data_IF_428327803542
#
_entry.id   IF_428327803542
#
_cell.length_a   1.000
_cell.length_b   1.000
_cell.length_c   1.000
_cell.angle_alpha   90.00
_cell.angle_beta   90.00
_cell.angle_gamma   90.00
#
_symmetry.space_group_name_H-M   'P 1'
#
loop_
_entity.id
_entity.type
_entity.pdbx_description
1 polymer ?
#
# COMPACT_ATOMS: atom_id res chain seq x y z
N UNK A 1 43.26 -36.03 -19.31
CA UNK A 1 42.47 -35.87 -18.94
C UNK A 1 42.35 -34.29 -18.32
N UNK A 2 43.10 -33.99 -18.14
CA UNK A 2 42.86 -32.20 -18.30
C UNK A 2 42.74 -31.21 -19.67
N UNK A 3 43.38 -31.62 -20.29
CA UNK A 3 43.58 -30.88 -21.36
C UNK A 3 42.25 -31.01 -22.61
N UNK A 4 41.42 -31.85 -22.25
CA UNK A 4 40.40 -32.58 -23.18
C UNK A 4 39.05 -31.29 -22.21
N UNK A 5 39.38 -31.37 -21.11
CA UNK A 5 38.13 -30.50 -20.37
C UNK A 5 38.08 -29.36 -20.39
N UNK A 6 39.40 -28.50 -20.68
CA UNK A 6 40.12 -27.23 -21.32
C UNK A 6 39.65 -27.00 -22.73
N UNK A 7 39.82 -27.59 -23.73
CA UNK A 7 39.42 -27.48 -24.72
C UNK A 7 38.05 -27.56 -25.05
N UNK A 8 37.07 -28.24 -24.75
CA UNK A 8 35.85 -28.40 -24.30
C UNK A 8 35.24 -26.73 -23.87
N UNK A 9 36.06 -26.65 -22.81
CA UNK A 9 35.64 -25.04 -22.17
C UNK A 9 35.95 -23.84 -22.94
N UNK A 10 37.06 -23.86 -23.46
CA UNK A 10 37.49 -22.78 -24.62
C UNK A 10 36.44 -22.82 -25.68
N UNK A 11 35.21 -24.04 -26.01
CA UNK A 11 34.77 -24.27 -27.67
C UNK A 11 33.43 -23.66 -27.21
N UNK A 12 32.81 -23.96 -26.14
CA UNK A 12 31.61 -23.35 -25.27
C UNK A 12 31.50 -21.83 -24.98
N UNK A 13 32.72 -21.41 -24.68
CA UNK A 13 32.90 -20.27 -23.90
C UNK A 13 33.79 -19.42 -25.05
N UNK A 14 33.22 -19.61 -26.42
CA UNK A 14 33.61 -18.47 -27.32
C UNK A 14 33.14 -17.47 -27.67
N UNK A 15 33.87 -16.18 -28.14
CA UNK A 15 32.83 -14.87 -27.98
C UNK A 15 31.62 -14.83 -28.15
N UNK A 16 31.37 -15.54 -29.46
CA UNK A 16 30.08 -15.57 -29.85
C UNK A 16 29.20 -16.12 -29.16
N UNK A 17 29.49 -17.51 -28.42
CA UNK A 17 28.53 -18.11 -27.79
C UNK A 17 28.27 -16.86 -26.56
N UNK A 18 29.26 -16.61 -25.63
CA UNK A 18 29.26 -15.55 -24.75
C UNK A 18 28.17 -14.54 -24.87
N UNK A 19 28.20 -13.65 -26.11
CA UNK A 19 27.34 -12.80 -27.06
C UNK A 19 26.02 -12.78 -27.03
N UNK A 20 25.17 -14.55 -27.88
CA UNK A 20 24.23 -14.79 -27.52
C UNK A 20 23.86 -15.64 -26.65
N UNK A 21 24.11 -16.11 -25.68
CA UNK A 21 23.95 -16.51 -23.86
C UNK A 21 23.26 -14.71 -23.61
N UNK A 22 24.19 -13.78 -23.35
CA UNK A 22 23.93 -12.72 -22.65
C UNK A 22 22.59 -11.84 -23.51
N UNK A 23 22.54 -12.08 -25.02
CA UNK A 23 21.60 -12.04 -25.30
C UNK A 23 20.49 -11.93 -25.43
N UNK A 24 20.38 -13.76 -24.89
CA UNK A 24 19.34 -14.27 -24.49
C UNK A 24 18.66 -14.23 -23.37
N UNK A 25 19.82 -13.71 -22.21
CA UNK A 25 19.04 -13.15 -20.99
C UNK A 25 18.60 -11.80 -20.64
N UNK A 26 18.77 -11.24 -21.93
CA UNK A 26 18.56 -9.79 -21.96
C UNK A 26 16.97 -10.01 -22.61
N UNK A 27 17.30 -10.66 -23.05
CA UNK A 27 15.80 -10.67 -24.44
C UNK A 27 14.88 -11.43 -23.18
N UNK A 28 14.59 -12.16 -22.53
CA UNK A 28 14.13 -13.58 -21.48
C UNK A 28 14.09 -12.63 -20.28
N UNK A 29 14.98 -11.38 -19.62
CA UNK A 29 15.15 -10.93 -18.76
C UNK A 29 13.85 -9.08 -18.69
N UNK A 30 13.92 -9.17 -19.96
CA UNK A 30 13.38 -7.61 -20.72
C UNK A 30 11.59 -8.25 -20.40
N UNK A 31 11.29 -9.55 -21.06
CA UNK A 31 10.40 -10.30 -20.95
C UNK A 31 9.37 -10.35 -19.71
N UNK A 32 10.53 -10.95 -18.92
CA UNK A 32 9.79 -11.24 -17.43
C UNK A 32 9.73 -9.79 -16.74
N UNK A 33 10.38 -8.92 -17.03
CA UNK A 33 10.54 -7.49 -15.96
C UNK A 33 8.84 -7.18 -16.75
N UNK A 34 8.78 -7.09 -18.19
CA UNK A 34 7.57 -6.22 -18.36
C UNK A 34 6.40 -7.20 -18.10
N UNK A 35 6.42 -8.37 -18.07
CA UNK A 35 5.35 -9.29 -17.71
C UNK A 35 5.02 -8.66 -16.27
N UNK A 36 6.16 -8.83 -15.19
CA UNK A 36 6.19 -8.73 -13.52
C UNK A 36 5.31 -7.04 -13.48
N UNK A 37 6.07 -6.10 -14.40
CA UNK A 37 5.60 -5.08 -14.82
C UNK A 37 3.87 -4.68 -14.40
N UNK A 38 3.39 -4.97 -15.73
CA UNK A 38 2.13 -5.17 -16.05
C UNK A 38 0.75 -6.05 -14.90
N UNK A 39 1.63 -7.09 -14.11
CA UNK A 39 0.96 -7.98 -13.23
C UNK A 39 0.89 -6.68 -12.24
N UNK A 40 2.16 -5.99 -11.46
CA UNK A 40 1.92 -5.20 -10.84
C UNK A 40 1.09 -3.92 -10.91
N UNK A 41 0.04 -4.04 -11.96
CA UNK A 41 -0.96 -2.97 -11.95
C UNK A 41 -2.05 -3.34 -11.17
N UNK A 42 -2.16 -4.65 -11.12
CA UNK A 42 -3.20 -6.09 -10.60
C UNK A 42 -2.88 -5.92 -8.83
N UNK A 43 -4.52 -5.36 -8.13
CA UNK A 43 -4.09 -5.21 -6.79
C UNK A 43 -3.76 -6.55 -5.66
N UNK A 44 -4.22 -7.70 -7.06
CA UNK A 44 -4.25 -9.20 -6.33
C UNK A 44 -2.49 -9.65 -6.63
N UNK A 45 -1.49 -8.87 -7.43
CA UNK A 45 -0.31 -9.69 -7.51
C UNK A 45 -0.14 -8.83 -6.48
N UNK A 46 0.01 -7.96 -5.70
CA UNK A 46 0.87 -7.84 -4.18
C UNK A 46 0.56 -8.16 -3.44
N UNK A 47 -0.42 -9.15 -3.53
CA UNK A 47 -0.16 -10.70 -2.19
C UNK A 47 0.57 -11.48 -2.49
N UNK A 48 1.40 -11.25 -3.70
CA UNK A 48 1.88 -12.45 -4.15
C UNK A 48 3.43 -12.48 -4.45
N UNK A 49 3.71 -11.27 -4.39
CA UNK A 49 5.67 -10.70 -4.33
C UNK A 49 6.14 -10.27 -3.08
N UNK A 50 4.96 -9.82 -2.05
CA UNK A 50 5.78 -9.35 -0.79
C UNK A 50 4.84 -9.60 0.39
N UNK A 51 5.26 -9.05 1.62
CA UNK A 51 4.72 -9.39 2.67
C UNK A 51 3.34 -8.64 2.94
N UNK A 52 2.23 -8.52 2.03
CA UNK A 52 1.16 -8.32 1.72
C UNK A 52 -0.14 -8.96 1.81
N UNK A 53 -0.57 -10.20 1.80
CA UNK A 53 -1.55 -11.10 1.79
C UNK A 53 -2.61 -10.33 3.08
N UNK A 54 -2.30 -10.27 4.32
CA UNK A 54 -2.90 -9.42 5.25
C UNK A 54 -3.74 -8.15 4.81
N UNK A 55 -3.18 -7.53 4.10
CA UNK A 55 -2.90 -5.81 3.52
C UNK A 55 -3.95 -5.97 2.12
N UNK A 56 -3.59 -7.19 1.36
CA UNK A 56 -4.80 -7.27 0.59
C UNK A 56 -6.10 -7.69 0.89
N UNK A 57 -5.59 -8.80 1.33
CA UNK A 57 -7.40 -9.57 2.32
C UNK A 57 -8.27 -8.33 2.93
N UNK A 58 -7.02 -7.55 3.91
CA UNK A 58 -8.08 -6.02 4.37
C UNK A 58 -8.92 -5.44 3.31
N UNK A 59 -8.34 -5.37 2.38
CA UNK A 59 -8.53 -4.45 0.93
C UNK A 59 -10.09 -5.01 0.20
N UNK A 60 -9.84 -6.17 0.10
CA UNK A 60 -11.08 -6.69 -0.80
C UNK A 60 -12.09 -7.46 0.43
N UNK A 61 -11.80 -8.06 1.52
CA UNK A 61 -12.73 -8.51 2.58
C UNK A 61 -12.52 -8.35 3.56
N UNK A 62 -12.95 -7.36 4.19
CA UNK A 62 -13.45 -6.44 5.92
C UNK A 62 -14.44 -5.85 5.71
N UNK A 63 -14.18 -5.15 6.79
CA UNK A 63 -15.21 -4.14 7.47
C UNK A 63 -14.18 -2.63 7.44
N UNK A 64 -12.98 -2.97 7.34
CA UNK A 64 -12.00 -2.13 7.57
C UNK A 64 -11.87 -0.52 6.56
N UNK A 65 -11.15 0.47 6.62
CA UNK A 65 -11.59 1.71 5.82
C UNK A 65 -10.77 1.22 4.66
N UNK A 66 -10.54 0.59 4.76
CA UNK A 66 -9.52 0.11 3.14
C UNK A 66 -10.80 -0.55 2.17
N UNK A 67 -11.52 -1.32 3.00
CA UNK A 67 -12.12 -1.79 2.24
C UNK A 67 -13.73 -1.24 1.66
N UNK A 68 -14.10 -0.11 2.41
CA UNK A 68 -14.09 1.43 1.99
C UNK A 68 -14.15 1.65 0.40
N UNK A 69 -12.61 1.98 0.44
CA UNK A 69 -12.00 2.22 -0.38
C UNK A 69 -12.19 1.71 -1.66
N UNK A 70 -11.82 0.20 -1.29
CA UNK A 70 -12.04 -1.10 -2.16
C UNK A 70 -13.24 -0.74 -3.25
N UNK A 71 -14.33 -0.55 -2.64
CA UNK A 71 -15.66 -0.69 -2.86
C UNK A 71 -15.89 0.79 -3.54
N UNK A 72 -15.33 1.92 -3.57
CA UNK A 72 -15.44 2.84 -4.52
C UNK A 72 -14.19 2.92 -5.80
N UNK A 73 -13.68 1.59 -5.87
CA UNK A 73 -12.56 1.82 -7.16
C UNK A 73 -11.22 2.47 -6.93
N UNK A 74 -10.81 2.57 -6.00
CA UNK A 74 -9.52 2.89 -4.82
C UNK A 74 -8.55 1.77 -5.15
N UNK A 75 -7.56 1.73 -6.29
CA UNK A 75 -6.93 0.69 -5.95
C UNK A 75 -5.63 1.32 -4.78
N UNK A 76 -4.47 -0.09 -4.94
CA UNK A 76 -3.51 0.18 -3.57
C UNK A 76 -2.43 1.29 -4.14
N UNK A 77 -2.67 1.51 -5.39
CA UNK A 77 -1.37 2.65 -6.10
C UNK A 77 -1.84 3.86 -6.17
N UNK A 78 -3.13 4.32 -5.88
CA UNK A 78 -3.80 5.67 -5.52
C UNK A 78 -2.88 5.88 -5.02
N UNK A 79 -2.84 5.14 -3.42
CA UNK A 79 -2.39 5.76 -1.99
C UNK A 79 -0.57 5.28 -2.14
N UNK A 80 -0.64 3.97 -2.16
CA UNK A 80 0.73 3.15 -1.88
C UNK A 80 1.70 3.64 -3.80
N UNK A 81 2.44 4.54 -4.07
CA UNK A 81 3.36 5.01 -4.98
C UNK A 81 4.68 5.19 -4.13
N UNK A 82 5.01 3.30 -4.38
CA UNK A 82 6.33 3.00 -4.44
C UNK A 82 7.58 3.36 -5.43
N UNK A 83 8.87 3.57 -5.26
CA UNK A 83 9.57 3.67 -6.15
C UNK A 83 10.00 1.65 -6.88
N UNK A 84 10.38 1.96 -8.04
CA UNK A 84 10.65 0.81 -8.71
C UNK A 84 11.58 -0.04 -7.64
N UNK A 85 12.83 0.55 -7.19
CA UNK A 85 13.75 0.09 -6.17
C UNK A 85 13.32 -0.29 -4.93
N UNK A 86 12.31 0.48 -4.56
CA UNK A 86 11.78 0.32 -3.38
C UNK A 86 11.17 -1.16 -2.85
N UNK A 87 10.39 -1.06 -4.40
CA UNK A 87 9.40 -2.46 -4.75
C UNK A 87 10.70 -3.58 -5.08
N UNK A 88 11.96 -3.74 -5.90
CA UNK A 88 12.58 -4.97 -6.00
C UNK A 88 13.21 -4.72 -4.58
N UNK A 89 13.09 -3.67 -3.68
CA UNK A 89 14.10 -3.92 -2.24
C UNK A 89 13.43 -5.26 -1.86
N UNK A 90 11.57 -4.37 -1.46
CA UNK A 90 10.97 -5.69 -0.40
C UNK A 90 10.72 -6.83 -1.30
N UNK A 91 10.62 -7.25 -2.88
CA UNK A 91 10.69 -8.32 -2.97
C UNK A 91 11.76 -9.29 -2.32
N UNK A 92 13.08 -8.43 -2.51
CA UNK A 92 14.37 -9.54 -2.29
C UNK A 92 13.92 -9.65 -1.03
N UNK A 93 14.08 -8.73 -0.17
CA UNK A 93 13.50 -9.11 1.61
C UNK A 93 12.68 -10.00 1.83
N UNK A 94 11.93 -10.10 0.85
CA UNK A 94 10.70 -11.05 1.54
C UNK A 94 11.33 -12.53 0.92
N UNK A 95 11.58 -12.91 -0.09
CA UNK A 95 12.69 -14.26 -0.68
C UNK A 95 13.52 -14.50 0.41
N UNK A 96 14.14 -13.81 0.89
CA UNK A 96 15.49 -13.95 2.17
C UNK A 96 15.25 -13.89 3.51
N UNK A 97 13.75 -13.33 3.39
CA UNK A 97 13.28 -13.69 5.15
C UNK A 97 13.39 -12.60 5.68
N UNK A 98 13.95 -11.44 5.45
CA UNK A 98 14.46 -10.56 5.98
C UNK A 98 13.22 -9.28 6.15
N UNK A 99 11.97 -9.43 6.27
CA UNK A 99 11.36 -8.38 6.72
C UNK A 99 10.48 -8.86 8.16
N UNK A 100 9.69 -7.95 8.38
CA UNK A 100 8.67 -7.38 9.82
C UNK A 100 7.40 -8.06 9.48
N UNK A 101 6.83 -8.57 10.63
CA UNK A 101 5.12 -8.93 10.29
C UNK A 101 4.51 -8.73 12.12
N UNK A 102 3.89 -7.63 12.24
CA UNK A 102 3.51 -6.73 11.37
C UNK A 102 4.63 -6.11 10.45
N UNK A 103 4.27 -5.22 9.43
CA UNK A 103 5.14 -4.37 8.32
C UNK A 103 4.96 -3.25 9.04
N UNK A 104 6.21 -2.83 8.94
CA UNK A 104 6.47 -1.29 9.36
C UNK A 104 5.55 -0.62 8.87
N UNK A 105 4.79 0.31 9.91
CA UNK A 105 3.72 1.67 9.32
C UNK A 105 4.66 2.35 8.99
N UNK A 106 4.18 3.04 7.88
CA UNK A 106 4.87 4.03 7.19
C UNK A 106 4.20 5.00 7.46
N UNK A 107 4.51 6.39 7.82
CA UNK A 107 3.99 7.42 7.68
C UNK A 107 3.54 8.35 6.77
N UNK A 108 2.64 7.41 5.90
CA UNK A 108 2.04 8.04 5.08
C UNK A 108 0.72 7.95 4.77
N UNK A 109 -0.51 9.02 4.28
CA UNK A 109 -1.90 9.42 5.36
C UNK A 109 -1.89 10.74 5.60
N UNK A 110 -1.19 11.44 4.99
CA UNK A 110 -1.09 13.27 5.34
C UNK A 110 -2.65 13.62 4.86
N UNK A 111 -2.88 14.49 5.25
CA UNK A 111 -4.06 15.40 4.89
C UNK A 111 -4.40 15.87 3.58
N UNK A 112 -2.70 16.23 3.06
CA UNK A 112 -2.69 16.57 1.95
C UNK A 112 -3.09 15.44 0.70
N UNK A 113 -2.67 14.18 1.14
CA UNK A 113 -2.92 13.07 0.26
C UNK A 113 -4.11 12.69 0.19
N UNK A 114 -4.65 12.76 0.63
CA UNK A 114 -6.26 12.23 1.40
C UNK A 114 -7.47 13.54 0.60
N UNK A 115 -7.41 14.74 0.59
CA UNK A 115 -7.56 15.86 -0.15
C UNK A 115 -7.84 15.61 -1.79
N UNK A 116 -6.05 15.04 -2.20
CA UNK A 116 -6.54 14.60 -3.67
C UNK A 116 -8.00 13.98 -3.73
N UNK A 117 -8.62 13.02 -3.56
CA UNK A 117 -9.91 12.46 -3.12
C UNK A 117 -11.08 13.71 -2.49
N UNK A 118 -10.76 13.87 -1.50
CA UNK A 118 -11.85 14.03 -0.65
C UNK A 118 -11.61 16.00 -0.85
N UNK A 119 -11.11 16.15 -1.45
CA UNK A 119 -11.88 17.77 -1.29
C UNK A 119 -11.78 18.36 -2.79
N UNK A 120 -13.16 19.35 -3.03
CA UNK A 120 -13.53 20.23 -4.26
C UNK A 120 -11.99 20.18 -5.35
N UNK A 121 -10.85 20.70 -4.74
CA UNK A 121 -9.66 21.35 -5.42
C UNK A 121 -8.91 19.71 -5.85
N UNK A 122 -9.17 19.19 -5.49
CA UNK A 122 -8.09 17.84 -5.53
C UNK A 122 -7.86 17.27 -6.93
N UNK A 123 -6.80 17.00 -7.26
CA UNK A 123 -6.98 15.56 -8.74
C UNK A 123 -7.20 14.38 -8.62
N UNK A 124 -7.22 13.51 -7.56
CA UNK A 124 -7.70 12.13 -7.58
C UNK A 124 -8.83 11.56 -7.86
N UNK A 125 -8.78 9.81 -7.98
CA UNK A 125 -10.33 10.21 -8.64
C UNK A 125 -10.13 8.54 -8.07
N UNK A 126 -11.49 8.02 -7.68
CA UNK A 126 -12.82 8.91 -7.77
C UNK A 126 -12.96 9.97 -6.60
N UNK A 127 -13.71 10.47 -6.45
CA UNK A 127 -14.22 11.81 -5.63
C UNK A 127 -14.79 11.47 -4.63
N UNK A 128 -14.44 11.83 -3.26
CA UNK A 128 -14.83 11.12 -2.07
C UNK A 128 -15.97 12.77 -1.23
N UNK A 129 -16.64 12.06 -0.54
CA UNK A 129 -17.02 13.61 0.48
C UNK A 129 -15.92 14.40 1.03
N UNK A 130 -16.27 15.73 0.59
CA UNK A 130 -15.35 16.72 1.29
C UNK A 130 -15.17 16.93 2.94
N UNK A 131 -13.80 17.39 3.44
CA UNK A 131 -13.76 17.23 4.73
C UNK A 131 -14.78 18.37 5.48
N UNK A 132 -15.46 19.19 4.54
CA UNK A 132 -16.73 20.21 5.10
C UNK A 132 -17.70 19.38 4.91
N UNK A 133 -18.26 18.53 4.67
CA UNK A 133 -19.15 17.08 4.20
C UNK A 133 -18.93 16.33 5.67
N UNK A 134 -17.96 15.88 5.80
CA UNK A 134 -17.32 15.06 7.39
C UNK A 134 -17.57 16.24 8.46
N UNK A 135 -17.39 17.14 8.45
CA UNK A 135 -17.48 18.06 9.30
C UNK A 135 -19.17 18.49 9.92
N UNK A 136 -19.82 18.31 8.74
CA UNK A 136 -21.20 18.90 9.10
C UNK A 136 -21.92 17.58 9.72
N UNK A 137 -21.66 16.24 9.45
CA UNK A 137 -21.74 14.98 9.30
C UNK A 137 -21.94 14.46 11.03
N UNK A 138 -20.93 14.97 11.52
CA UNK A 138 -20.20 14.95 12.88
C UNK A 138 -20.26 16.14 13.65
N UNK A 139 -21.18 16.60 13.56
CA UNK A 139 -21.89 17.85 13.89
C UNK A 139 -22.51 17.75 15.52
N UNK A 140 -21.53 16.84 16.21
CA UNK A 140 -22.16 16.30 17.72
C UNK A 140 -21.59 17.50 18.72
N UNK A 141 -21.85 18.59 18.80
CA UNK A 141 -21.94 19.86 19.39
C UNK A 141 -20.36 19.89 19.70
N UNK A 142 -19.79 20.23 20.77
CA UNK A 142 -18.61 20.51 21.15
C UNK A 142 -17.50 19.26 21.20
N UNK A 143 -18.09 18.28 20.91
CA UNK A 143 -17.77 17.01 20.24
C UNK A 143 -17.21 16.17 19.17
N UNK A 144 -17.09 17.45 18.27
CA UNK A 144 -17.10 16.79 16.71
C UNK A 144 -15.49 16.80 16.87
N UNK A 145 -15.27 15.61 16.03
CA UNK A 145 -13.69 14.95 16.07
C UNK A 145 -13.37 16.00 14.61
N UNK A 146 -13.81 16.17 13.57
CA UNK A 146 -13.14 17.44 12.42
C UNK A 146 -12.92 18.60 12.79
N UNK A 147 -13.97 19.03 14.05
CA UNK A 147 -14.05 20.65 14.98
C UNK A 147 -13.21 20.61 15.86
N UNK A 148 -12.21 20.26 16.43
CA UNK A 148 -11.90 19.69 18.06
C UNK A 148 -10.43 20.91 17.58
N UNK A 149 -10.29 21.01 19.52
CA UNK A 149 -9.55 22.12 20.16
C UNK A 149 -8.29 22.31 19.64
N UNK A 150 -7.98 20.82 19.03
CA UNK A 150 -6.62 20.29 18.86
C UNK A 150 -5.80 21.24 17.30
N UNK A 151 -6.56 22.01 16.76
CA UNK A 151 -6.79 22.26 15.31
C UNK A 151 -6.46 21.18 14.31
N UNK A 152 -5.70 21.80 13.29
CA UNK A 152 -5.30 21.16 12.21
C UNK A 152 -4.71 19.32 12.68
N UNK A 153 -5.30 18.00 12.40
CA UNK A 153 -4.18 16.91 12.53
C UNK A 153 -4.39 16.32 11.14
N UNK A 154 -3.32 15.43 10.91
CA UNK A 154 -3.53 14.52 9.68
C UNK A 154 -4.62 13.20 9.88
N UNK A 155 -5.04 12.77 8.99
CA UNK A 155 -6.20 11.86 8.63
C UNK A 155 -5.73 10.90 9.17
N UNK A 156 -4.45 10.19 9.66
CA UNK A 156 -3.95 8.69 10.00
C UNK A 156 -3.78 8.80 11.62
N UNK A 157 -4.03 10.35 12.10
CA UNK A 157 -3.87 10.22 13.23
C UNK A 157 -4.87 9.23 14.24
N UNK A 158 -6.35 9.36 13.58
CA UNK A 158 -7.01 8.43 14.06
C UNK A 158 -7.75 7.68 12.88
N UNK A 159 -7.93 7.74 11.75
CA UNK A 159 -8.02 6.66 10.63
C UNK A 159 -6.79 6.02 10.46
N UNK A 160 -7.28 4.58 10.14
CA UNK A 160 -6.20 3.43 9.45
C UNK A 160 -7.05 2.55 8.85
N UNK A 161 -6.26 2.37 7.41
CA UNK A 161 -6.86 1.91 6.40
C UNK A 161 -7.00 0.33 6.39
N UNK A 162 -6.00 -0.26 7.15
CA UNK A 162 -5.88 -2.21 7.10
C UNK A 162 -5.87 -2.76 8.59
N UNK A 163 -6.32 -1.37 9.63
CA UNK A 163 -6.58 -1.99 10.91
C UNK A 163 -7.73 -1.16 11.50
N UNK A 164 -8.03 -1.85 12.68
CA UNK A 164 -9.37 -0.77 13.45
C UNK A 164 -8.60 0.58 13.26
N UNK A 165 -9.38 2.09 13.61
CA UNK A 165 -9.56 2.80 13.24
C UNK A 165 -9.22 3.33 15.43
N UNK A 166 -8.77 4.25 15.66
CA UNK A 166 -8.94 4.73 17.45
C UNK A 166 -9.24 6.17 16.87
N UNK A 167 -10.04 6.43 18.23
CA UNK A 167 -10.45 7.81 18.44
C UNK A 167 -9.33 8.40 19.63
N UNK A 168 -8.59 9.29 19.30
CA UNK A 168 -7.44 9.89 20.34
C UNK A 168 -8.49 10.50 21.36
N UNK A 169 -9.17 11.14 20.99
CA UNK A 169 -10.18 12.31 21.69
C UNK A 169 -10.77 11.15 23.33
N UNK A 170 -11.22 9.83 23.27
CA UNK A 170 -11.38 9.41 24.26
C UNK A 170 -10.55 8.98 25.40
N UNK A 171 -9.27 8.91 24.89
CA UNK A 171 -8.09 8.87 26.17
C UNK A 171 -8.14 9.71 27.24
N UNK A 172 -9.27 10.68 27.28
CA UNK A 172 -9.33 11.90 28.04
C UNK A 172 -10.79 12.42 28.56
N UNK A 173 -11.91 12.01 27.25
CA UNK A 173 -13.05 12.54 27.03
C UNK A 173 -13.85 11.15 26.77
N UNK A 174 -15.44 11.46 27.61
CA UNK A 174 -16.27 10.48 27.08
C UNK A 174 -17.26 11.35 26.66
N UNK A 175 -17.62 10.20 25.59
CA UNK A 175 -18.88 11.04 24.32
C UNK A 175 -19.80 9.67 24.27
N UNK A 176 -21.33 10.27 24.07
CA UNK A 176 -22.04 8.78 24.23
C UNK A 176 -22.20 8.33 22.67
N UNK A 177 -21.97 9.35 21.34
CA UNK A 177 -21.67 8.55 20.46
C UNK A 177 -20.56 7.86 19.92
N UNK A 178 -19.60 7.51 21.24
CA UNK A 178 -18.89 6.65 20.75
C UNK A 178 -19.13 5.00 20.81
N UNK A 179 -20.03 4.91 21.21
CA UNK A 179 -20.93 3.24 21.72
C UNK A 179 -21.47 3.29 19.93
N UNK A 180 -21.81 3.92 19.05
CA UNK A 180 -22.61 3.97 18.13
C UNK A 180 -21.96 3.48 17.21
N UNK A 181 -20.05 3.88 16.89
CA UNK A 181 -19.38 3.20 15.59
C UNK A 181 -19.24 2.07 15.59
N UNK A 182 -19.43 1.88 14.44
CA UNK A 182 -19.06 0.61 13.66
C UNK A 182 -18.10 -0.38 14.03
N UNK A 183 -17.96 -1.91 13.74
CA UNK A 183 -16.62 -2.61 14.57
C UNK A 183 -15.53 -2.26 13.31
N UNK A 184 -15.31 -1.42 12.65
CA UNK A 184 -13.87 -1.02 12.06
C UNK A 184 -13.33 -0.19 13.08
N UNK A 185 -13.71 0.77 14.53
CA UNK A 185 -13.15 1.55 15.16
C UNK A 185 -12.99 0.67 15.96
N UNK A 186 -11.82 0.87 17.10
CA UNK A 186 -11.84 0.04 18.45
C UNK A 186 -12.80 0.70 19.63
N UNK A 187 -13.29 -0.29 20.15
CA UNK A 187 -14.09 -0.24 21.37
C UNK A 187 -13.59 -0.39 22.37
N UNK A 188 -12.84 0.75 23.58
CA UNK A 188 -12.68 0.85 24.72
C UNK A 188 -13.15 -0.18 25.61
#
# INVERSE_FOLDING_TARGET
MSDLEDKERKKFLTGKTVLIVIAVLIIVGGGIGAGLFKASEKPAFCASCHNMESYYTSWIDSNLLANKHEKADVTCHDCHQASISAKINEGLKYITGDYKTPMEKHNFGTREMCFQCHSDAGTGSPKGDTFDTATSETAFAESNPHANHNGVQDCNMCHSMHQQSEIMCVQCHEFSWYSDLDSSWKKN
#
